data_IF_320589048887
#
_entry.id   IF_320589048887
#
_cell.length_a   1.000
_cell.length_b   1.000
_cell.length_c   1.000
_cell.angle_alpha   90.00
_cell.angle_beta   90.00
_cell.angle_gamma   90.00
#
_symmetry.space_group_name_H-M   'P 1'
#
loop_
_entity.id
_entity.type
_entity.pdbx_description
1 polymer ?
#
# COMPACT_ATOMS: atom_id res chain seq x y z
N UNK A 1 -21.54 -57.33 -13.55
CA UNK A 1 -22.23 -56.48 -12.67
C UNK A 1 -21.19 -55.82 -11.71
N UNK A 2 -20.41 -54.56 -11.81
CA UNK A 2 -19.70 -53.61 -11.23
C UNK A 2 -19.44 -52.62 -12.13
N UNK A 3 -20.25 -51.49 -12.13
CA UNK A 3 -19.85 -50.23 -12.83
C UNK A 3 -19.25 -49.17 -11.86
N UNK A 4 -17.78 -49.30 -12.59
CA UNK A 4 -16.60 -48.32 -11.48
C UNK A 4 -16.74 -47.05 -12.40
N UNK A 5 -17.95 -46.07 -12.23
CA UNK A 5 -17.73 -45.01 -12.24
C UNK A 5 -17.11 -44.24 -11.89
N UNK A 6 -15.79 -43.05 -12.44
CA UNK A 6 -15.12 -42.20 -12.20
C UNK A 6 -15.92 -40.79 -11.14
N UNK A 7 -15.17 -40.67 -10.32
CA UNK A 7 -15.64 -39.60 -9.80
C UNK A 7 -15.34 -37.78 -10.27
N UNK A 8 -16.02 -37.45 -10.43
CA UNK A 8 -15.24 -35.66 -11.51
C UNK A 8 -14.45 -35.25 -10.95
N UNK A 9 -13.08 -34.78 -10.61
CA UNK A 9 -12.29 -33.71 -10.69
C UNK A 9 -13.00 -32.55 -10.23
N UNK A 10 -12.89 -32.29 -8.64
CA UNK A 10 -13.15 -30.94 -7.80
C UNK A 10 -12.33 -29.58 -8.74
N UNK A 11 -13.27 -28.86 -9.69
CA UNK A 11 -12.58 -27.54 -10.30
C UNK A 11 -12.48 -26.77 -8.87
N UNK A 12 -11.10 -26.50 -9.08
CA UNK A 12 -10.40 -25.57 -8.10
C UNK A 12 -10.88 -23.98 -8.24
N UNK A 13 -11.63 -23.71 -7.89
CA UNK A 13 -11.57 -21.98 -7.63
C UNK A 13 -10.52 -20.96 -8.74
N UNK A 14 -10.78 -20.56 -9.57
CA UNK A 14 -9.85 -19.74 -9.91
C UNK A 14 -9.03 -19.09 -9.65
N UNK A 15 -7.90 -19.04 -9.33
CA UNK A 15 -6.55 -18.15 -8.55
C UNK A 15 -7.33 -16.90 -8.53
N UNK A 16 -7.34 -16.09 -7.90
CA UNK A 16 -7.54 -14.93 -7.43
C UNK A 16 -6.44 -14.06 -8.28
N UNK A 17 -6.92 -13.01 -9.35
CA UNK A 17 -6.13 -12.23 -10.04
C UNK A 17 -4.81 -11.12 -8.58
N UNK A 18 -3.79 -11.77 -9.39
CA UNK A 18 -2.54 -10.75 -8.68
C UNK A 18 -3.01 -9.35 -8.06
N UNK A 19 -3.36 -8.62 -8.93
CA UNK A 19 -3.65 -7.56 -8.31
C UNK A 19 -5.06 -6.97 -7.82
N UNK A 20 -5.80 -7.98 -7.83
CA UNK A 20 -7.06 -8.59 -6.77
C UNK A 20 -6.75 -8.73 -5.43
N UNK A 21 -5.52 -9.62 -6.17
CA UNK A 21 -4.93 -10.08 -4.47
C UNK A 21 -4.50 -8.68 -3.88
N UNK A 22 -3.76 -8.10 -4.29
CA UNK A 22 -2.97 -6.89 -3.32
C UNK A 22 -3.96 -5.78 -3.20
N UNK A 23 -4.87 -5.46 -3.47
CA UNK A 23 -6.19 -4.66 -3.68
C UNK A 23 -6.90 -5.16 -2.00
N UNK A 24 -6.92 -6.37 -2.13
CA UNK A 24 -7.81 -6.84 -0.60
C UNK A 24 -7.28 -6.91 0.61
N UNK A 25 -5.78 -7.03 0.41
CA UNK A 25 -4.91 -7.03 1.31
C UNK A 25 -4.54 -5.88 1.87
N UNK A 26 -4.53 -4.50 0.93
CA UNK A 26 -4.35 -3.18 1.59
C UNK A 26 -5.81 -2.89 1.96
N UNK A 27 -6.74 -3.40 1.64
CA UNK A 27 -7.89 -2.87 1.95
C UNK A 27 -7.97 -3.52 3.58
N UNK A 28 -7.80 -4.63 3.84
CA UNK A 28 -7.93 -4.49 5.14
C UNK A 28 -6.53 -4.88 6.47
N UNK A 29 -5.68 -4.03 5.21
CA UNK A 29 -4.52 -3.60 6.25
C UNK A 29 -4.88 -2.26 6.65
N UNK A 30 -5.37 -1.35 5.76
CA UNK A 30 -5.46 0.16 6.05
C UNK A 30 -5.96 0.73 7.23
N UNK A 31 -7.11 0.11 7.72
CA UNK A 31 -8.01 0.07 8.55
C UNK A 31 -6.96 -0.03 10.13
N UNK A 32 -6.01 -1.13 10.34
CA UNK A 32 -5.19 -1.61 11.40
C UNK A 32 -3.76 -0.75 11.32
N UNK A 33 -3.24 -0.16 9.97
CA UNK A 33 -2.28 0.87 9.85
C UNK A 33 -2.85 2.54 10.49
N UNK A 34 -4.14 2.75 10.23
CA UNK A 34 -4.73 4.15 10.91
C UNK A 34 -4.54 3.89 12.43
N UNK A 35 -5.18 2.90 13.11
CA UNK A 35 -5.32 2.39 14.31
C UNK A 35 -3.64 2.06 15.25
N UNK A 36 -2.74 1.66 14.53
CA UNK A 36 -1.57 0.72 15.02
C UNK A 36 -0.20 1.83 14.40
N UNK A 37 -0.48 2.61 13.28
CA UNK A 37 0.55 3.08 13.02
C UNK A 37 1.39 1.79 11.68
N UNK A 38 3.08 2.02 12.27
CA UNK A 38 4.12 1.00 11.51
C UNK A 38 3.98 -0.22 12.98
N UNK A 39 3.47 -0.25 13.82
CA UNK A 39 3.29 -2.10 14.86
C UNK A 39 2.85 -2.43 14.41
N UNK A 40 1.42 -2.16 13.38
CA UNK A 40 0.63 -3.25 12.81
C UNK A 40 1.58 -4.55 12.67
N UNK A 41 1.18 -5.62 13.09
CA UNK A 41 1.75 -6.63 12.36
C UNK A 41 1.05 -7.28 11.54
N UNK A 42 1.87 -8.25 10.22
CA UNK A 42 1.66 -9.13 9.34
C UNK A 42 0.37 -10.13 9.64
N UNK A 43 0.62 -10.51 10.99
CA UNK A 43 -0.28 -11.81 11.60
C UNK A 43 -1.67 -11.09 11.99
N UNK A 44 -1.81 -9.94 12.26
CA UNK A 44 -2.80 -9.25 12.23
C UNK A 44 -3.39 -8.80 11.28
N UNK A 45 -2.87 -8.16 10.45
CA UNK A 45 -3.33 -8.14 8.35
C UNK A 45 -3.91 -9.55 8.20
N UNK A 46 -2.81 -10.42 8.76
CA UNK A 46 -3.23 -11.54 7.87
C UNK A 46 -4.95 -12.48 8.45
N UNK A 47 -4.76 -12.18 9.94
CA UNK A 47 -6.17 -12.78 10.65
C UNK A 47 -7.44 -11.58 9.86
N UNK A 48 -7.26 -10.19 10.15
CA UNK A 48 -8.01 -9.67 9.56
C UNK A 48 -8.74 -9.84 8.15
N UNK A 49 -8.18 -9.94 7.30
CA UNK A 49 -7.91 -10.40 6.06
C UNK A 49 -8.36 -11.71 5.23
N UNK A 50 -8.72 -12.64 6.90
CA UNK A 50 -8.93 -14.28 6.62
C UNK A 50 -8.20 -14.87 5.74
N UNK A 51 -7.02 -14.69 5.81
CA UNK A 51 -5.67 -15.38 4.89
C UNK A 51 -4.77 -15.85 5.46
N UNK A 52 -3.77 -17.31 5.31
CA UNK A 52 -2.66 -17.18 6.30
C UNK A 52 -1.44 -16.62 5.55
N UNK A 53 -0.89 -15.67 6.88
CA UNK A 53 0.30 -14.77 7.00
C UNK A 53 1.35 -15.39 5.54
N UNK A 54 1.63 -16.79 5.28
CA UNK A 54 2.23 -16.90 3.96
C UNK A 54 1.56 -16.09 2.49
N UNK A 55 0.40 -15.76 2.58
CA UNK A 55 -0.12 -15.10 1.54
C UNK A 55 0.13 -14.10 1.52
N UNK A 56 0.30 -13.39 2.31
CA UNK A 56 0.93 -12.01 2.56
C UNK A 56 1.90 -11.59 1.75
N UNK A 57 3.08 -12.70 2.37
CA UNK A 57 4.57 -12.58 1.72
C UNK A 57 4.72 -12.93 0.20
N UNK A 58 3.72 -13.95 -0.58
CA UNK A 58 4.02 -14.12 -1.64
C UNK A 58 3.67 -12.66 -2.21
N UNK A 59 2.77 -11.82 -1.80
CA UNK A 59 2.31 -10.79 -2.77
C UNK A 59 3.25 -9.12 -2.38
N UNK A 60 3.76 -9.15 -0.75
CA UNK A 60 4.74 -8.63 -0.80
C UNK A 60 5.36 -8.81 -0.01
N UNK A 61 6.99 -8.97 -0.33
CA UNK A 61 8.21 -9.71 -0.08
C UNK A 61 8.31 -8.78 1.45
N UNK A 62 8.09 -7.92 2.01
CA UNK A 62 8.67 -6.97 3.43
C UNK A 62 6.97 -6.67 3.84
N UNK A 63 7.27 -6.48 5.18
CA UNK A 63 5.70 -5.72 5.84
C UNK A 63 6.23 -4.33 5.54
N UNK A 64 7.21 -3.59 4.82
CA UNK A 64 7.59 -2.09 4.58
C UNK A 64 7.28 -2.03 3.13
N UNK A 65 7.17 -3.14 2.22
CA UNK A 65 6.31 -3.18 0.79
C UNK A 65 5.05 -3.03 1.48
N UNK A 66 3.98 -3.64 2.11
CA UNK A 66 2.77 -3.59 2.29
C UNK A 66 2.40 -2.40 2.70
N UNK A 67 3.43 -1.96 3.82
CA UNK A 67 2.80 -0.20 4.55
C UNK A 67 3.21 0.50 3.49
N UNK A 68 3.91 0.47 2.68
CA UNK A 68 4.10 1.69 1.66
C UNK A 68 3.04 1.45 0.43
N UNK A 69 2.24 0.15 0.20
CA UNK A 69 0.93 0.12 -0.78
C UNK A 69 -0.40 0.75 -0.01
N UNK A 70 0.26 0.57 1.50
CA UNK A 70 -1.00 1.05 2.37
C UNK A 70 -1.32 2.82 2.10
N UNK A 71 -0.15 3.40 2.45
CA UNK A 71 0.56 4.74 1.98
C UNK A 71 -0.09 5.28 0.74
N UNK A 72 0.43 4.49 -0.55
CA UNK A 72 -0.01 4.59 -1.75
C UNK A 72 -1.77 4.57 -1.87
N UNK A 73 -2.19 3.51 -1.95
CA UNK A 73 -3.45 3.55 -1.66
C UNK A 73 -4.57 4.67 -0.56
N UNK A 74 -3.81 4.99 0.60
CA UNK A 74 -4.73 6.25 1.25
C UNK A 74 -4.75 7.47 0.53
N UNK A 75 -3.25 7.42 -0.22
CA UNK A 75 -2.91 8.89 -0.85
C UNK A 75 -3.80 9.20 -2.17
N UNK A 76 -4.47 7.65 -2.92
CA UNK A 76 -5.38 7.81 -4.15
C UNK A 76 -6.25 9.00 -4.30
N UNK A 77 -6.11 9.85 -5.04
CA UNK A 77 -7.28 10.95 -5.43
C UNK A 77 -8.43 10.30 -6.00
N UNK A 78 -8.68 9.16 -6.32
CA UNK A 78 -9.67 8.66 -7.43
C UNK A 78 -11.12 8.74 -6.53
N UNK A 79 -11.51 8.52 -5.15
CA UNK A 79 -12.17 8.95 -4.76
C UNK A 79 -12.72 10.58 -4.48
N UNK A 80 -11.76 11.96 -4.17
CA UNK A 80 -11.95 13.05 -4.08
C UNK A 80 -12.44 13.17 -5.63
N UNK A 81 -11.61 12.90 -6.83
CA UNK A 81 -11.84 13.91 -7.90
C UNK A 81 -13.11 13.03 -8.55
N UNK A 82 -13.72 12.38 -8.38
CA UNK A 82 -15.01 11.46 -8.22
C UNK A 82 -16.76 12.36 -7.29
N UNK A 83 -16.28 12.78 -6.34
CA UNK A 83 -16.73 13.94 -5.51
C UNK A 83 -16.33 15.25 -6.38
N UNK A 84 -15.13 15.67 -6.47
CA UNK A 84 -15.79 16.58 -7.34
C UNK A 84 -16.10 16.70 -8.37
N UNK A 85 -16.03 15.77 -9.21
CA UNK A 85 -16.89 15.37 -10.59
C UNK A 85 -18.26 15.34 -10.28
N UNK A 86 -18.86 15.26 -9.22
CA UNK A 86 -20.33 14.92 -9.17
C UNK A 86 -21.25 16.14 -8.23
N UNK A 87 -20.04 17.32 -8.31
CA UNK A 87 -20.79 18.81 -7.91
C UNK A 87 -21.50 19.08 -8.98
N UNK A 88 -22.56 19.77 -8.29
CA UNK A 88 -23.64 20.17 -9.41
C UNK A 88 -23.26 21.40 -10.10
N UNK A 89 -23.10 21.79 -11.28
CA UNK A 89 -22.39 22.92 -11.67
C UNK A 89 -23.66 24.01 -12.02
N UNK A 90 -24.58 23.81 -11.73
CA UNK A 90 -25.96 25.04 -11.94
C UNK A 90 -26.04 25.61 -10.25
N UNK A 91 -25.61 25.42 -9.72
CA UNK A 91 -25.83 26.00 -8.15
C UNK A 91 -24.69 27.16 -8.01
N UNK A 92 -24.76 28.27 -7.07
CA UNK A 92 -23.95 29.20 -7.16
C UNK A 92 -22.37 29.04 -6.58
N UNK A 93 -21.72 30.15 -7.41
CA UNK A 93 -20.33 29.61 -7.06
C UNK A 93 -19.49 29.18 -5.97
N UNK A 94 -20.32 29.90 -4.86
CA UNK A 94 -20.44 30.07 -3.67
C UNK A 94 -20.45 28.15 -2.76
N UNK A 95 -21.54 27.87 -3.28
CA UNK A 95 -21.77 26.58 -3.00
C UNK A 95 -20.65 25.51 -3.24
N UNK A 96 -20.33 25.47 -4.76
CA UNK A 96 -19.16 24.88 -5.42
C UNK A 96 -17.99 24.65 -4.86
N UNK A 97 -17.48 25.76 -4.82
CA UNK A 97 -16.20 26.13 -3.66
C UNK A 97 -16.38 25.49 -2.29
N UNK A 98 -17.41 25.69 -1.48
CA UNK A 98 -17.50 25.19 -0.47
C UNK A 98 -17.44 23.56 -0.26
N UNK A 99 -18.70 23.06 -1.32
CA UNK A 99 -18.56 21.57 -1.38
C UNK A 99 -17.20 20.80 -1.82
N UNK A 100 -16.01 22.00 -3.01
CA UNK A 100 -15.03 21.41 -3.36
C UNK A 100 -13.93 21.66 -2.12
N UNK A 101 -14.02 22.38 -1.24
CA UNK A 101 -13.32 22.74 -0.03
C UNK A 101 -13.68 21.45 0.88
N UNK A 102 -14.90 20.91 0.86
CA UNK A 102 -14.94 19.60 1.80
C UNK A 102 -14.61 18.54 1.49
N UNK A 103 -14.69 18.35 0.20
CA UNK A 103 -13.80 17.20 -0.20
C UNK A 103 -12.31 17.60 -0.38
N UNK A 104 -12.01 18.40 -0.30
CA UNK A 104 -10.42 18.33 -0.37
C UNK A 104 -9.81 17.87 0.87
N UNK A 105 -10.57 19.04 2.04
CA UNK A 105 -10.48 18.56 3.00
C UNK A 105 -10.82 17.15 3.85
N UNK A 106 -11.70 16.58 3.67
CA UNK A 106 -11.85 15.11 3.61
C UNK A 106 -10.80 14.29 3.49
N UNK A 107 -10.35 14.20 2.18
CA UNK A 107 -9.22 13.90 1.25
C UNK A 107 -7.80 14.06 2.82
N UNK A 108 -7.64 15.17 2.84
CA UNK A 108 -6.21 15.82 3.42
C UNK A 108 -5.90 15.18 4.71
N UNK A 109 -7.37 15.06 5.32
CA UNK A 109 -7.77 14.27 6.70
C UNK A 109 -7.31 13.13 6.79
N UNK A 110 -7.35 12.60 6.06
CA UNK A 110 -7.62 10.97 5.45
C UNK A 110 -5.86 10.66 5.12
N UNK A 111 -5.22 11.80 4.42
CA UNK A 111 -3.68 11.31 3.96
C UNK A 111 -2.99 11.46 5.31
N UNK A 112 -3.40 12.65 6.26
CA UNK A 112 -2.98 13.08 7.48
C UNK A 112 -2.85 12.05 8.64
N UNK A 113 -3.94 11.25 8.22
CA UNK A 113 -4.35 10.22 9.74
C UNK A 113 -3.38 8.88 9.06
N UNK A 114 -3.20 8.54 7.95
CA UNK A 114 -2.58 7.43 7.47
C UNK A 114 -0.91 7.63 8.06
N UNK A 115 -0.17 8.91 7.18
CA UNK A 115 1.05 9.37 7.52
C UNK A 115 1.24 9.72 8.70
N UNK A 116 0.30 10.58 9.36
CA UNK A 116 0.78 11.35 10.58
C UNK A 116 1.13 9.41 11.57
N UNK A 117 0.28 8.72 11.26
CA UNK A 117 -0.01 7.15 12.08
C UNK A 117 1.63 6.40 11.81
N UNK A 118 1.90 6.04 10.51
CA UNK A 118 3.41 5.94 10.27
C UNK A 118 4.36 6.60 10.58
N UNK A 119 4.76 8.00 10.70
CA UNK A 119 5.71 8.68 11.45
C UNK A 119 5.83 8.56 12.19
N UNK A 120 4.70 8.65 13.68
CA UNK A 120 4.38 8.73 14.73
C UNK A 120 5.20 7.32 15.42
N UNK A 121 5.21 6.50 14.73
CA UNK A 121 5.72 5.16 14.69
C UNK A 121 7.10 4.51 14.31
N UNK A 122 7.54 5.32 13.77
CA UNK A 122 9.40 5.55 13.39
C UNK A 122 9.92 4.73 12.17
N UNK A 123 8.85 4.78 10.81
CA UNK A 123 9.42 4.47 9.94
C UNK A 123 9.28 5.36 8.41
N UNK A 124 9.31 6.38 8.39
CA UNK A 124 9.59 7.14 7.28
C UNK A 124 10.61 7.75 7.52
N UNK A 125 11.25 7.89 8.53
CA UNK A 125 12.78 8.55 8.53
C UNK A 125 14.31 6.75 8.48
N UNK A 126 13.87 5.49 8.30
CA UNK A 126 14.81 4.82 8.34
C UNK A 126 15.11 4.09 6.80
N UNK A 127 15.87 4.92 5.99
CA UNK A 127 16.28 4.83 4.79
C UNK A 127 17.48 3.53 4.90
N UNK A 128 17.34 2.11 4.65
CA UNK A 128 18.56 1.47 4.66
C UNK A 128 19.47 1.53 4.59
N UNK A 129 20.80 0.89 5.32
CA UNK A 129 21.77 0.90 5.15
C UNK A 129 22.12 0.21 3.91
N UNK A 130 22.75 0.69 2.51
CA UNK A 130 22.58 0.16 1.60
C UNK A 130 23.34 0.83 0.16
N UNK A 131 23.61 1.53 0.72
CA UNK A 131 25.04 2.13 -0.71
C UNK A 131 26.16 2.12 -0.48
N UNK A 132 26.71 0.54 -0.76
CA UNK A 132 28.44 0.52 -0.92
C UNK A 132 27.96 0.22 -2.68
N UNK A 133 28.53 1.68 -3.51
CA UNK A 133 28.86 1.46 -4.71
C UNK A 133 30.43 1.47 -3.93
N UNK A 134 31.59 1.03 -4.33
CA UNK A 134 31.96 0.41 -5.50
C UNK A 134 33.01 0.96 -5.70
N UNK A 135 34.58 0.46 -5.91
CA UNK A 135 36.19 0.97 -5.68
C UNK A 135 35.72 1.92 -7.21
N UNK A 136 36.32 3.03 -6.40
CA UNK A 136 37.31 3.70 -7.42
C UNK A 136 38.74 3.96 -6.89
N UNK A 137 39.54 3.28 -7.66
CA UNK A 137 41.26 2.91 -7.73
C UNK A 137 41.44 4.32 -7.90
N UNK A 138 42.03 4.95 -6.65
CA UNK A 138 43.44 6.07 -6.56
C UNK A 138 44.71 5.17 -7.93
N UNK A 139 44.75 5.98 -8.75
CA UNK A 139 45.76 5.72 -9.60
C UNK A 139 47.22 6.33 -8.64
N UNK A 140 47.92 5.90 -8.43
CA UNK A 140 49.38 6.31 -7.99
C UNK A 140 49.76 7.24 -8.82
N UNK A 141 50.21 8.57 -8.02
CA UNK A 141 50.68 9.63 -8.46
C UNK A 141 52.26 10.02 -7.97
N UNK A 142 53.36 8.71 -7.77
CA UNK A 142 54.38 9.49 -7.53
C UNK A 142 55.76 8.95 -8.36
N UNK A 143 56.12 9.51 -9.27
CA UNK A 143 57.12 9.57 -10.23
C UNK A 143 57.13 10.83 -11.44
N UNK A 144 58.06 11.87 -11.10
CA UNK A 144 58.31 12.91 -11.96
C UNK A 144 58.16 14.28 -11.97
N UNK A 145 59.19 14.44 -10.99
CA UNK A 145 59.85 15.99 -11.31
C UNK A 145 60.38 16.27 -10.35
N UNK A 146 61.77 15.92 -10.08
CA UNK A 146 62.83 16.96 -9.82
C UNK A 146 63.98 16.10 -9.17
#
# INVERSE_FOLDING_TARGET
MTDTSPTPPRRRAPAMDPDQRRKMIVAAALPLVVEYGAAVTTAKIARAAGIGEGTIFRVFPDKDTLLAACVAEATRPDDAVAHLEAIDLDQPLTARLTEAAEVMRGHMTRIGAVVGALAATGRLERRPPGESAGGGGLPDREAGLA
#
